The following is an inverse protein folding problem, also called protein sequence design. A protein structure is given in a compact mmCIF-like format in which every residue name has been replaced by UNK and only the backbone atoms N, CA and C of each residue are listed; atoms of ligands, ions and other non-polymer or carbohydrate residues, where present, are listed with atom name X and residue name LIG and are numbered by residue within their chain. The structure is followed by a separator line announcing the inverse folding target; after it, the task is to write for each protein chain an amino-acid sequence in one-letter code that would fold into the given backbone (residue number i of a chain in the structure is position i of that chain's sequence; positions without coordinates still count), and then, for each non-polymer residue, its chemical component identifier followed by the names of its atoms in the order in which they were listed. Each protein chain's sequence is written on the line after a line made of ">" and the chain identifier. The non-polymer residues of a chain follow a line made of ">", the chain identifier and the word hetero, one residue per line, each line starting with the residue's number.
data_IF_992833669119
#
_entry.id   IF_992833669119
#
_cell.length_a   1.000
_cell.length_b   1.000
_cell.length_c   1.000
_cell.angle_alpha   90.00
_cell.angle_beta   90.00
_cell.angle_gamma   90.00
#
_symmetry.space_group_name_H-M   'P 1'
#
loop_
_entity.id
_entity.type
_entity.pdbx_description
1 polymer ?
#
# COMPACT_ATOMS: atom_id res chain seq x y z
N UNK A 1 4.08 -18.51 -10.80
CA UNK A 1 2.58 -19.64 -10.76
C UNK A 1 1.91 -18.55 -11.54
N UNK A 2 1.44 -17.99 -13.12
CA UNK A 2 0.62 -17.18 -13.57
C UNK A 2 -0.94 -18.05 -13.13
N UNK A 3 -2.14 -17.18 -12.29
CA UNK A 3 -2.92 -17.79 -12.32
C UNK A 3 -3.95 -17.67 -13.49
N UNK A 4 -4.26 -18.65 -13.93
CA UNK A 4 -5.52 -18.95 -14.78
C UNK A 4 -6.07 -18.10 -15.14
N UNK A 5 -6.72 -18.09 -16.33
CA UNK A 5 -7.71 -16.92 -16.68
C UNK A 5 -9.36 -16.43 -16.50
N UNK A 6 -9.03 -17.92 -15.51
CA UNK A 6 -10.84 -17.94 -14.46
C UNK A 6 -10.92 -16.48 -13.86
N UNK A 7 -12.48 -16.60 -13.80
CA UNK A 7 -12.80 -14.98 -12.48
C UNK A 7 -12.20 -15.29 -11.30
N UNK A 8 -11.82 -13.83 -11.34
CA UNK A 8 -11.02 -13.61 -9.73
C UNK A 8 -12.37 -13.62 -8.64
N UNK A 9 -11.40 -14.70 -7.78
CA UNK A 9 -12.41 -14.94 -6.82
C UNK A 9 -12.69 -14.31 -5.80
N UNK A 10 -13.66 -13.47 -5.34
CA UNK A 10 -14.52 -12.82 -4.24
C UNK A 10 -13.72 -13.31 -3.08
N UNK A 11 -13.00 -12.79 -2.17
CA UNK A 11 -12.14 -13.48 -0.90
C UNK A 11 -12.72 -12.13 0.47
N UNK A 12 -13.83 -11.95 1.32
CA UNK A 12 -13.69 -10.88 1.49
C UNK A 12 -12.99 -10.45 3.44
N UNK A 13 -12.97 -9.80 3.70
CA UNK A 13 -12.49 -9.36 5.10
C UNK A 13 -13.10 -10.01 5.95
N UNK A 14 -12.46 -10.89 7.16
CA UNK A 14 -11.22 -10.01 7.63
C UNK A 14 -9.83 -10.94 6.56
N UNK A 15 -8.90 -10.27 6.81
CA UNK A 15 -7.72 -11.01 6.12
C UNK A 15 -6.47 -11.16 7.31
N UNK A 16 -6.09 -12.05 7.46
CA UNK A 16 -5.14 -12.43 8.41
C UNK A 16 -3.80 -13.30 7.27
N UNK A 17 -3.11 -12.44 7.38
CA UNK A 17 -1.70 -13.02 6.33
C UNK A 17 -0.07 -13.46 7.38
N UNK A 18 0.68 -14.26 6.79
CA UNK A 18 1.64 -14.62 7.41
C UNK A 18 2.44 -14.63 6.35
N UNK A 19 4.03 -13.75 6.77
CA UNK A 19 5.14 -13.98 5.76
C UNK A 19 6.05 -13.11 6.39
N UNK A 20 7.16 -12.39 5.51
CA UNK A 20 8.59 -11.93 5.90
C UNK A 20 8.00 -10.32 5.41
N UNK A 21 8.38 -9.47 6.66
CA UNK A 21 8.16 -8.24 6.27
C UNK A 21 9.16 -7.65 6.31
N UNK A 22 9.33 -6.41 4.95
CA UNK A 22 10.46 -5.76 5.08
C UNK A 22 10.31 -4.22 5.30
N UNK A 23 10.79 -3.16 6.22
CA UNK A 23 9.72 -2.04 5.94
C UNK A 23 10.99 -0.72 6.90
N UNK A 24 10.89 0.57 6.28
CA UNK A 24 11.83 1.84 6.78
C UNK A 24 10.64 2.84 6.90
N UNK A 25 11.33 3.80 8.00
CA UNK A 25 10.13 4.76 7.81
C UNK A 25 10.98 6.22 7.56
N UNK A 26 10.28 7.32 6.99
CA UNK A 26 11.08 7.85 6.55
C UNK A 26 10.13 9.52 6.88
N UNK A 27 11.05 10.97 6.66
CA UNK A 27 9.98 12.08 7.08
C UNK A 27 9.93 12.78 5.53
N UNK A 28 8.99 13.30 5.68
CA UNK A 28 8.42 14.07 4.64
C UNK A 28 7.79 15.48 5.33
N UNK A 29 8.78 16.52 4.69
CA UNK A 29 8.26 17.57 4.77
C UNK A 29 7.30 18.14 4.11
N UNK A 30 5.93 19.15 5.22
CA UNK A 30 4.66 19.67 4.55
C UNK A 30 5.34 20.83 3.44
N UNK A 31 6.53 21.16 3.06
CA UNK A 31 6.89 21.64 2.04
C UNK A 31 6.87 20.38 0.57
N UNK A 32 7.66 19.30 1.06
CA UNK A 32 7.31 18.52 -0.08
C UNK A 32 6.24 17.90 -0.45
N UNK A 33 5.25 17.97 1.20
CA UNK A 33 4.04 17.05 0.39
C UNK A 33 3.10 17.97 -0.04
N UNK A 34 2.96 19.70 -0.32
CA UNK A 34 2.34 20.29 -1.00
C UNK A 34 2.82 20.04 -2.58
N UNK A 35 3.94 19.25 -3.09
CA UNK A 35 3.93 19.13 -4.19
C UNK A 35 5.12 17.64 -4.31
N UNK A 36 4.19 16.32 -3.65
CA UNK A 36 4.16 15.50 -3.85
C UNK A 36 4.98 15.03 -5.30
N UNK A 37 6.26 14.26 -5.53
CA UNK A 37 6.56 13.55 -6.72
C UNK A 37 5.62 12.47 -7.13
N UNK A 38 4.65 13.14 -8.25
CA UNK A 38 2.88 12.28 -8.16
C UNK A 38 3.62 11.13 -9.39
N UNK A 39 4.47 10.93 -10.11
CA UNK A 39 4.83 9.67 -10.60
C UNK A 39 5.63 8.80 -10.17
N UNK A 40 6.06 9.05 -8.36
CA UNK A 40 6.05 8.04 -7.43
C UNK A 40 5.44 7.86 -6.42
N UNK A 41 4.66 8.87 -6.20
CA UNK A 41 3.81 8.85 -4.89
C UNK A 41 2.55 8.01 -5.54
N UNK A 42 1.99 8.42 -6.56
CA UNK A 42 0.88 7.67 -7.01
C UNK A 42 1.19 6.67 -8.42
N UNK A 43 0.06 5.89 -8.44
CA UNK A 43 0.36 4.86 -9.77
C UNK A 43 -0.57 5.65 -11.07
N UNK A 44 -0.17 5.93 -12.55
CA UNK A 44 -0.92 6.93 -13.15
C UNK A 44 -2.56 6.62 -13.14
N UNK A 45 -3.10 5.60 -12.97
CA UNK A 45 -4.51 5.97 -12.73
C UNK A 45 -5.18 6.84 -11.69
N UNK A 46 -4.45 6.39 -10.36
CA UNK A 46 -4.69 7.02 -9.24
C UNK A 46 -4.35 8.90 -9.25
N UNK A 47 -3.49 9.09 -9.96
CA UNK A 47 -2.78 10.55 -9.98
C UNK A 47 -3.85 11.66 -11.06
N UNK A 48 -4.81 10.81 -12.08
CA UNK A 48 -5.15 11.14 -12.80
C UNK A 48 -6.69 11.35 -12.61
N UNK A 49 -7.22 10.71 -11.20
CA UNK A 49 -8.04 10.62 -10.85
C UNK A 49 -8.63 11.61 -9.25
N UNK A 50 -9.97 11.23 -8.81
CA UNK A 50 -10.25 12.02 -7.41
C UNK A 50 -9.14 11.55 -7.04
N UNK A 51 -8.76 10.29 -6.28
CA UNK A 51 -7.95 10.19 -5.48
C UNK A 51 -6.97 10.45 -5.03
N UNK A 52 -6.11 10.96 -6.20
CA UNK A 52 -4.87 12.23 -5.63
C UNK A 52 -5.58 13.48 -5.80
N UNK A 53 -6.28 14.24 -5.89
CA UNK A 53 -7.46 15.44 -5.90
C UNK A 53 -7.53 15.86 -4.38
N UNK A 54 -6.41 17.26 -4.16
CA UNK A 54 -6.96 17.41 -3.08
C UNK A 54 -8.05 18.01 -2.33
N UNK A 55 -9.02 18.50 -3.05
CA UNK A 55 -10.06 19.34 -2.91
C UNK A 55 -11.22 17.66 -3.05
N UNK A 56 -11.14 16.62 -3.62
CA UNK A 56 -12.40 15.90 -3.17
C UNK A 56 -11.67 14.59 -2.34
N UNK A 57 -10.43 14.50 -2.54
CA UNK A 57 -9.62 13.38 -1.42
C UNK A 57 -8.71 13.78 -0.40
N UNK A 58 -9.03 15.04 -0.48
CA UNK A 58 -7.77 15.65 0.86
C UNK A 58 -6.60 15.53 0.63
N UNK A 59 -6.05 16.67 1.48
CA UNK A 59 -5.00 17.22 0.87
C UNK A 59 -3.88 16.35 2.08
N UNK A 60 -2.73 16.47 1.49
CA UNK A 60 -1.26 15.68 1.57
C UNK A 60 -0.62 16.69 2.38
N UNK A 61 -0.23 16.49 3.94
CA UNK A 61 0.32 17.32 5.12
C UNK A 61 2.02 16.49 5.35
N UNK A 62 2.43 15.73 4.48
CA UNK A 62 3.16 15.09 4.95
C UNK A 62 3.64 14.19 6.37
N UNK A 63 4.74 14.75 6.77
CA UNK A 63 4.89 13.69 8.01
C UNK A 63 5.93 12.21 7.96
N UNK A 64 5.21 11.18 9.09
CA UNK A 64 5.64 9.87 8.78
C UNK A 64 5.35 9.16 7.66
N UNK A 65 6.07 8.97 6.59
CA UNK A 65 6.38 8.22 5.69
C UNK A 65 7.21 6.46 5.84
N UNK A 66 5.98 5.45 5.33
CA UNK A 66 6.51 4.53 5.09
C UNK A 66 6.80 3.90 4.16
N UNK A 67 7.87 2.93 3.89
CA UNK A 67 8.05 2.16 2.52
C UNK A 67 7.74 0.16 2.92
N UNK A 68 7.03 0.01 2.54
CA UNK A 68 6.75 -1.57 3.64
C UNK A 68 6.70 -2.75 1.95
N UNK A 69 7.88 -3.68 2.16
CA UNK A 69 7.99 -5.14 0.98
C UNK A 69 7.51 -6.38 1.94
N UNK A 70 6.09 -6.93 1.40
CA UNK A 70 5.57 -8.18 2.61
C UNK A 70 5.50 -9.06 1.47
N UNK A 71 6.55 -10.55 2.08
CA UNK A 71 6.48 -11.59 1.04
C UNK A 71 5.83 -12.71 2.02
N UNK A 72 4.31 -12.65 1.49
CA UNK A 72 3.28 -13.21 2.19
C UNK A 72 3.08 -15.26 1.81
N UNK A 73 3.54 -15.82 2.87
CA UNK A 73 3.69 -16.88 2.54
C UNK A 73 2.23 -17.64 2.60
N UNK A 74 1.31 -16.71 3.74
CA UNK A 74 0.21 -17.60 3.60
C UNK A 74 -1.02 -16.04 3.80
N UNK A 75 -2.36 -16.08 3.32
CA UNK A 75 -3.25 -15.63 2.84
C UNK A 75 -4.56 -16.47 2.46
N UNK A 76 -5.58 -15.55 2.66
CA UNK A 76 -7.37 -16.06 2.05
C UNK A 76 -6.80 -16.74 0.68
N UNK A 77 -6.24 -15.31 -0.02
CA UNK A 77 -6.17 -15.08 -1.22
C UNK A 77 -4.59 -15.98 -1.74
N UNK A 78 -4.06 -17.14 -0.92
CA UNK A 78 -2.91 -17.64 -1.35
C UNK A 78 -1.57 -17.11 -0.89
N UNK A 79 -0.05 -17.16 -1.45
CA UNK A 79 0.95 -16.79 -1.28
C UNK A 79 1.25 -15.39 -2.22
N UNK A 80 1.11 -14.21 -1.83
CA UNK A 80 1.55 -12.99 -2.89
C UNK A 80 2.98 -12.42 -2.13
N UNK A 81 3.46 -11.18 -3.07
CA UNK A 81 4.27 -10.24 -2.50
C UNK A 81 3.28 -8.90 -2.68
N UNK A 82 4.08 -7.60 -1.89
CA UNK A 82 3.78 -6.81 -2.05
C UNK A 82 4.14 -5.65 -1.28
N UNK A 83 4.36 -4.27 -2.03
CA UNK A 83 4.65 -3.12 -1.90
C UNK A 83 3.83 -2.13 -1.53
N UNK A 84 4.46 -1.40 -0.32
CA UNK A 84 3.51 -0.47 0.33
C UNK A 84 3.86 1.11 0.09
N UNK A 85 3.88 1.96 -0.47
CA UNK A 85 4.36 3.67 0.15
C UNK A 85 3.09 3.96 0.31
N UNK A 86 3.47 4.82 1.74
CA UNK A 86 2.47 5.84 2.22
C UNK A 86 3.28 6.97 2.75
N UNK A 87 2.40 8.38 1.79
CA UNK A 87 3.02 9.25 1.63
C UNK A 87 2.79 10.28 3.18
N UNK A 88 2.49 9.65 4.04
CA UNK A 88 2.17 10.32 5.17
C UNK A 88 1.12 10.90 5.55
N UNK A 89 0.73 11.70 6.36
CA UNK A 89 -0.92 12.07 6.92
C UNK A 89 -1.67 12.96 5.73
N UNK A 90 -2.78 12.58 5.37
CA UNK A 90 -3.92 13.77 4.44
C UNK A 90 -5.03 13.76 5.67
N UNK A 91 -5.35 15.34 5.22
CA UNK A 91 -6.42 15.48 5.83
C UNK A 91 -7.57 15.01 4.78
N UNK A 92 -8.59 14.65 5.39
CA UNK A 92 -10.09 14.23 4.68
C UNK A 92 -11.06 15.19 5.78
N UNK A 93 -11.93 15.16 4.84
CA UNK A 93 -13.54 16.02 5.63
C UNK A 93 -14.13 14.71 5.76
N UNK A 94 -14.86 14.38 7.05
CA UNK A 94 -16.31 13.76 7.71
C UNK A 94 -17.35 14.54 7.76
N UNK A 95 -18.98 14.18 7.17
CA UNK A 95 -20.28 14.71 8.07
C UNK A 95 -20.40 13.86 9.66
N UNK A 96 -20.04 14.52 10.62
CA UNK A 96 -20.69 13.74 12.12
C UNK A 96 -21.38 14.60 12.58
N UNK A 97 -22.85 14.54 12.84
CA UNK A 97 -24.23 15.50 13.18
C UNK A 97 -24.19 15.94 12.46
N UNK A 98 -24.54 16.13 10.74
CA UNK A 98 -24.81 17.47 9.96
C UNK A 98 -23.44 18.74 10.16
N UNK A 99 -22.54 18.55 10.61
CA UNK A 99 -21.29 19.19 10.49
C UNK A 99 -20.39 18.58 10.26
N UNK A 100 -19.32 19.29 8.84
CA UNK A 100 -18.44 18.76 8.43
C UNK A 100 -17.30 19.29 9.26
N UNK A 101 -16.16 18.21 9.39
CA UNK A 101 -15.24 18.12 10.23
C UNK A 101 -14.29 17.74 9.35
N UNK A 102 -12.84 18.07 9.68
CA UNK A 102 -12.00 17.83 9.27
C UNK A 102 -10.93 16.59 9.90
N UNK A 103 -10.66 15.70 9.40
CA UNK A 103 -9.33 14.44 10.18
C UNK A 103 -8.52 14.22 9.43
N UNK A 104 -7.94 13.34 9.84
CA UNK A 104 -6.25 13.04 9.52
C UNK A 104 -5.81 11.83 9.78
N UNK A 105 -5.40 11.40 9.07
CA UNK A 105 -4.93 9.68 8.70
C UNK A 105 -3.69 9.63 8.04
N UNK A 106 -3.02 8.80 8.20
CA UNK A 106 -1.97 7.90 6.89
C UNK A 106 -2.54 7.77 5.66
N UNK A 107 -2.51 7.82 4.26
CA UNK A 107 -2.72 7.29 3.52
C UNK A 107 -1.58 5.91 2.71
N UNK A 108 -2.04 5.08 2.38
CA UNK A 108 -1.29 4.42 1.41
C UNK A 108 -1.49 4.91 0.07
N UNK A 109 -0.43 5.49 -0.85
CA UNK A 109 -0.39 6.25 -2.02
C UNK A 109 -0.48 5.73 -3.12
N UNK A 110 0.73 4.50 -2.92
CA UNK A 110 0.82 3.61 -4.16
C UNK A 110 1.27 2.09 -3.31
N UNK A 111 0.49 0.88 -3.88
CA UNK A 111 0.52 -0.10 -3.66
C UNK A 111 0.52 -1.23 -4.79
N UNK A 112 1.99 -2.42 -4.75
CA UNK A 112 1.53 -3.01 -5.92
C UNK A 112 1.65 -4.36 -5.10
N UNK A 113 1.02 -5.43 -5.94
CA UNK A 113 0.94 -6.73 -5.68
C UNK A 113 1.81 -7.70 -6.41
N UNK A 114 1.81 -8.88 -6.35
CA UNK A 114 2.35 -10.45 -7.65
C UNK A 114 0.85 -10.80 -8.18
N UNK A 115 -0.14 -10.97 -7.17
CA UNK A 115 -1.54 -11.38 -7.87
C UNK A 115 -2.69 -11.09 -7.94
N UNK A 116 -3.55 -10.65 -9.17
CA UNK A 116 -4.41 -10.52 -10.16
C UNK A 116 -5.60 -11.12 -8.58
N UNK A 117 -5.45 -11.80 -7.81
CA UNK A 117 -7.02 -11.85 -7.07
C UNK A 117 -6.44 -11.19 -5.77
N UNK A 118 -5.28 -10.80 -5.21
CA UNK A 118 -4.80 -9.84 -3.87
C UNK A 118 -5.01 -8.57 -4.58
N UNK A 119 -4.89 -8.13 -5.60
CA UNK A 119 -4.90 -7.13 -6.24
C UNK A 119 -6.88 -6.20 -6.53
N UNK A 120 -7.41 -7.41 -6.81
CA UNK A 120 -8.70 -6.93 -7.01
C UNK A 120 -9.58 -6.70 -5.46
N UNK A 121 -9.07 -8.18 -4.79
CA UNK A 121 -10.25 -7.99 -3.63
C UNK A 121 -9.59 -6.95 -2.79
N UNK A 122 -8.12 -6.43 -3.00
CA UNK A 122 -7.99 -5.35 -2.47
C UNK A 122 -8.30 -3.87 -2.28
N UNK A 123 -8.69 -3.46 -3.83
CA UNK A 123 -9.51 -2.46 -4.49
C UNK A 123 -11.01 -2.79 -4.21
N UNK A 124 -11.34 -3.83 -3.96
CA UNK A 124 -13.60 -4.21 -4.42
C UNK A 124 -13.28 -4.17 -2.83
N UNK A 125 -14.33 -4.06 -2.56
CA UNK A 125 -15.66 -4.14 -1.62
C UNK A 125 -17.21 -4.35 -2.53
N UNK A 126 -17.92 -4.96 -1.69
CA UNK A 126 -19.32 -5.65 -2.28
C UNK A 126 -20.61 -4.72 -3.00
N UNK A 127 -20.58 -4.12 -3.76
CA UNK A 127 -21.79 -3.13 -4.76
C UNK A 127 -21.33 -3.79 -6.40
N UNK A 128 -20.50 -3.74 -6.60
CA UNK A 128 -20.54 -3.86 -7.93
C UNK A 128 -20.93 -5.06 -9.13
N UNK A 129 -21.60 -5.64 -8.34
CA UNK A 129 -22.33 -6.73 -8.91
C UNK A 129 -24.13 -5.81 -9.13
N UNK A 130 -24.57 -5.43 -9.46
CA UNK A 130 -25.46 -4.75 -10.13
C UNK A 130 -26.39 -5.51 -11.01
N UNK A 131 -26.76 -6.95 -10.75
CA UNK A 131 -28.45 -7.01 -11.58
C UNK A 131 -28.67 -8.19 -10.48
N UNK A 132 -30.02 -7.71 -9.80
CA UNK A 132 -31.04 -8.35 -8.86
C UNK A 132 -30.42 -8.76 -7.39
N UNK A 133 -30.08 -7.62 -6.21
CA UNK A 133 -30.80 -8.12 -4.83
C UNK A 133 -30.65 -7.01 -4.35
N UNK A 134 -32.13 -6.89 -3.48
CA UNK A 134 -32.33 -5.83 -3.02
C UNK A 134 -30.95 -5.75 -1.27
N UNK A 135 -30.96 -4.57 -0.53
CA UNK A 135 -30.31 -4.42 0.24
C UNK A 135 -30.19 -5.04 1.24
N UNK A 136 -29.64 -5.83 1.72
CA UNK A 136 -29.33 -6.81 2.55
C UNK A 136 -28.22 -6.66 3.85
N UNK A 137 -28.67 -6.22 4.58
CA UNK A 137 -28.07 -5.17 5.79
C UNK A 137 -26.17 -6.20 6.36
N UNK A 138 -26.01 -6.61 5.09
CA UNK A 138 -24.87 -7.70 5.52
C UNK A 138 -23.76 -6.73 4.25
N UNK A 139 -23.47 -5.48 3.93
CA UNK A 139 -22.60 -4.68 3.11
C UNK A 139 -21.36 -5.43 3.25
N UNK A 140 -20.51 -6.17 2.55
CA UNK A 140 -19.18 -6.66 3.11
C UNK A 140 -18.23 -5.39 2.70
N UNK A 141 -17.56 -5.64 3.40
CA UNK A 141 -16.88 -4.02 3.66
C UNK A 141 -15.19 -4.00 2.71
N UNK A 142 -15.18 -2.34 1.69
CA UNK A 142 -14.42 -2.48 0.64
C UNK A 142 -13.03 -1.77 1.35
N UNK A 143 -11.90 -2.63 0.85
CA UNK A 143 -10.46 -2.14 1.23
C UNK A 143 -10.00 -0.69 0.56
N UNK A 144 -10.56 -0.26 -0.13
CA UNK A 144 -10.34 0.53 -0.72
C UNK A 144 -8.17 0.98 -1.12
N UNK A 145 -7.74 -0.04 -1.27
CA UNK A 145 -6.48 0.03 -1.36
C UNK A 145 -6.44 0.31 -2.87
N UNK A 146 -5.20 1.39 -3.59
CA UNK A 146 -5.02 1.33 -5.01
C UNK A 146 -3.70 0.26 -5.43
N UNK A 147 -4.40 -0.67 -5.13
CA UNK A 147 -3.25 -2.14 -5.69
C UNK A 147 -3.49 -2.05 -7.39
N UNK A 148 -2.05 -2.54 -7.91
CA UNK A 148 -1.66 -2.81 -9.10
C UNK A 148 -0.85 -4.26 -9.59
N UNK A 149 -0.37 -4.11 -10.50
CA UNK A 149 0.19 -5.95 -10.18
C UNK A 149 1.53 -5.02 -10.60
N UNK A 150 2.32 -5.93 -9.58
CA UNK A 150 4.13 -5.74 -10.24
C UNK A 150 4.85 -7.64 -10.55
N UNK A 151 5.69 -7.81 -10.65
CA UNK A 151 6.63 -8.65 -10.68
C UNK A 151 7.36 -8.16 -9.62
N UNK A 152 7.73 -9.31 -8.74
CA UNK A 152 8.84 -9.24 -7.49
C UNK A 152 10.06 -9.72 -7.60
N UNK A 153 10.84 -9.59 -7.41
CA UNK A 153 12.11 -10.90 -7.58
C UNK A 153 12.99 -10.34 -6.05
N UNK A 154 12.80 -11.40 -5.66
CA UNK A 154 13.99 -11.41 -4.13
C UNK A 154 15.11 -12.39 -4.38
N UNK A 155 16.63 -11.98 -4.40
CA UNK A 155 17.93 -12.01 -4.34
C UNK A 155 18.97 -12.37 -3.14
N UNK A 156 18.49 -13.84 -2.37
CA UNK A 156 18.94 -13.90 -0.92
C UNK A 156 20.96 -13.38 -1.68
N UNK A 157 21.43 -12.68 -0.50
CA UNK A 157 23.20 -12.50 -0.74
C UNK A 157 23.65 -13.01 0.43
N UNK A 158 25.12 -13.32 -0.02
CA UNK A 158 26.03 -13.20 1.67
C UNK A 158 25.90 -12.67 2.65
N UNK A 159 26.00 -13.31 3.66
CA UNK A 159 25.76 -12.26 4.94
C UNK A 159 24.36 -12.29 5.50
N UNK A 160 23.35 -12.91 4.68
CA UNK A 160 21.61 -12.75 4.88
C UNK A 160 21.49 -11.42 4.56
N UNK A 161 21.66 -10.74 3.41
CA UNK A 161 21.25 -9.64 3.10
C UNK A 161 20.48 -10.16 2.02
N UNK A 162 19.28 -9.60 1.50
CA UNK A 162 18.01 -9.85 0.39
C UNK A 162 17.72 -8.53 -0.50
N UNK A 163 18.53 -8.75 -1.45
CA UNK A 163 18.27 -7.71 -2.73
C UNK A 163 16.76 -7.41 -3.26
N UNK A 164 16.12 -6.85 -3.19
CA UNK A 164 14.79 -6.94 -3.53
C UNK A 164 14.33 -5.71 -4.99
N UNK A 165 13.65 -6.54 -6.07
CA UNK A 165 13.43 -5.22 -6.86
C UNK A 165 12.19 -5.58 -7.66
N UNK A 166 10.97 -4.61 -7.69
CA UNK A 166 10.41 -4.72 -7.76
C UNK A 166 9.85 -3.82 -9.46
N UNK A 167 9.21 -4.90 -10.29
CA UNK A 167 8.81 -4.56 -11.74
C UNK A 167 7.28 -4.01 -12.06
N UNK A 168 7.08 -2.63 -12.13
CA UNK A 168 5.07 -2.73 -12.08
C UNK A 168 4.98 -2.66 -13.55
N UNK A 169 3.35 -3.05 -13.55
CA UNK A 169 2.79 -3.61 -14.86
C UNK A 169 2.49 -1.98 -15.41
N UNK A 170 2.16 -0.73 -14.40
CA UNK A 170 2.13 0.35 -14.72
C UNK A 170 2.76 2.17 -15.17
N UNK A 171 4.33 1.18 -15.40
CA UNK A 171 5.03 2.61 -15.35
C UNK A 171 5.78 2.37 -17.00
N UNK A 172 5.16 1.32 -17.70
CA UNK A 172 5.37 0.91 -19.10
C UNK A 172 4.60 1.79 -20.46
N UNK A 173 3.73 2.82 -20.16
CA UNK A 173 2.97 3.40 -20.61
C UNK A 173 1.64 2.63 -21.45
N UNK A 174 1.75 1.40 -21.16
CA UNK A 174 0.08 0.76 -21.30
C UNK A 174 -0.63 0.37 -19.83
N UNK A 175 -1.66 1.36 -20.25
CA UNK A 175 -2.95 1.31 -19.32
C UNK A 175 -3.67 0.35 -18.99
N UNK A 176 -3.47 -0.50 -19.83
CA UNK A 176 -3.84 -2.32 -19.42
C UNK A 176 -2.82 -3.07 -18.44
N UNK A 177 -1.86 -2.58 -18.02
CA UNK A 177 -1.00 -2.76 -17.41
C UNK A 177 -1.26 -4.77 -17.34
N UNK A 178 -0.78 -4.86 -18.98
CA UNK A 178 -0.79 -6.31 -19.50
C UNK A 178 0.91 -7.15 -18.92
N UNK A 179 1.60 -6.49 -19.21
CA UNK A 179 3.01 -6.99 -18.09
C UNK A 179 3.54 -6.10 -17.41
N UNK A 180 4.87 -6.53 -16.76
CA UNK A 180 5.44 -6.06 -16.16
C UNK A 180 6.82 -5.16 -17.01
N UNK A 181 7.21 -4.01 -16.80
CA UNK A 181 8.58 -3.13 -17.23
C UNK A 181 9.48 -4.30 -17.17
N UNK A 182 10.44 -4.07 -17.85
CA UNK A 182 12.09 -4.18 -17.58
C UNK A 182 12.91 -3.66 -16.70
N UNK A 183 12.62 -2.19 -16.55
CA UNK A 183 13.16 -1.97 -15.61
C UNK A 183 12.73 -1.83 -14.47
N UNK A 184 12.82 -2.04 -12.81
CA UNK A 184 12.57 -1.69 -11.56
C UNK A 184 12.09 -0.56 -11.61
N UNK A 185 10.40 -0.44 -11.24
CA UNK A 185 10.18 0.72 -10.36
C UNK A 185 11.21 0.78 -9.23
N UNK A 186 11.22 0.16 -8.40
CA UNK A 186 11.94 0.12 -7.12
C UNK A 186 12.69 -0.84 -6.75
N UNK A 187 13.94 -0.77 -6.29
CA UNK A 187 14.78 -1.51 -5.69
C UNK A 187 15.74 -1.12 -4.59
N UNK A 188 16.17 -2.26 -3.70
CA UNK A 188 16.74 -1.98 -2.59
C UNK A 188 17.29 -3.36 -2.08
N UNK A 189 18.79 -3.19 -1.27
CA UNK A 189 19.70 -4.42 -0.46
C UNK A 189 19.29 -4.15 0.66
N UNK A 190 18.73 -5.60 1.53
CA UNK A 190 18.59 -5.36 2.79
C UNK A 190 19.56 -5.86 3.81
N UNK A 191 20.17 -5.40 4.64
CA UNK A 191 21.60 -5.74 5.13
C UNK A 191 21.29 -6.26 6.71
N UNK A 192 21.24 -6.86 7.42
CA UNK A 192 21.31 -7.48 9.14
C UNK A 192 22.00 -6.61 9.22
N UNK A 193 21.90 -5.40 10.70
CA UNK A 193 23.30 -5.22 11.77
C UNK A 193 23.76 -6.39 11.95
N UNK A 194 25.30 -6.69 11.82
CA UNK A 194 25.73 -7.50 12.67
C UNK A 194 25.92 -7.54 13.58
N UNK A 195 25.39 -8.25 14.64
CA UNK A 195 26.03 -9.21 15.68
C UNK A 195 24.58 -8.18 16.91
N UNK A 196 23.79 -7.87 15.84
CA UNK A 196 22.59 -7.40 16.66
C UNK A 196 21.70 -8.76 16.84
N UNK A 197 21.30 -8.93 18.01
CA UNK A 197 20.23 -9.74 18.16
C UNK A 197 18.34 -9.76 17.83
N UNK A 198 17.91 -10.47 17.35
CA UNK A 198 16.64 -10.43 16.85
C UNK A 198 15.76 -9.96 17.80
N UNK A 199 14.70 -9.52 17.50
CA UNK A 199 13.69 -9.20 18.98
C UNK A 199 12.44 -9.01 18.24
N UNK A 200 11.44 -9.02 19.89
CA UNK A 200 9.91 -9.07 19.22
C UNK A 200 9.37 -7.73 19.45
N UNK A 201 8.59 -7.50 17.76
CA UNK A 201 7.85 -6.19 18.01
C UNK A 201 6.81 -6.13 17.31
N UNK A 202 5.57 -5.25 17.38
CA UNK A 202 4.59 -5.29 17.55
C UNK A 202 3.71 -3.64 17.26
N UNK A 203 3.53 -3.45 16.07
CA UNK A 203 2.89 -2.01 15.64
C UNK A 203 1.53 -1.87 16.25
N UNK A 204 0.63 -2.56 17.23
CA UNK A 204 -0.40 -2.12 17.79
C UNK A 204 0.30 -1.99 19.02
N UNK A 205 1.62 -2.01 19.55
CA UNK A 205 2.03 -1.37 20.73
C UNK A 205 2.53 0.41 20.58
N UNK A 206 2.98 0.48 19.53
CA UNK A 206 3.07 1.82 19.19
C UNK A 206 2.29 2.60 19.39
N UNK A 207 1.03 2.40 19.19
CA UNK A 207 0.15 3.25 19.78
C UNK A 207 0.13 3.73 21.09
N UNK A 208 0.38 2.98 21.91
CA UNK A 208 0.83 3.62 23.31
C UNK A 208 1.91 4.34 23.30
N UNK A 209 2.71 4.47 22.45
CA UNK A 209 3.78 5.88 22.45
C UNK A 209 3.33 6.99 21.20
N UNK A 210 1.59 7.11 21.07
CA UNK A 210 1.49 8.00 20.63
C UNK A 210 1.52 7.80 19.02
N UNK A 211 1.80 6.47 18.24
CA UNK A 211 2.00 6.75 16.83
C UNK A 211 0.70 6.30 16.21
N UNK A 212 -0.37 6.79 15.69
CA UNK A 212 -1.45 6.55 15.23
C UNK A 212 -0.94 6.14 13.38
N UNK A 213 -1.29 4.41 13.07
CA UNK A 213 -0.44 3.85 12.09
C UNK A 213 -1.97 4.07 11.41
N UNK A 214 -3.53 4.02 12.01
CA UNK A 214 -4.47 4.18 10.94
C UNK A 214 -4.37 4.94 9.44
N UNK A 215 -4.97 4.24 8.77
CA UNK A 215 -4.93 4.49 7.58
C UNK A 215 -6.58 4.57 7.28
N UNK A 216 -6.57 6.26 5.78
CA UNK A 216 -8.12 6.30 5.14
C UNK A 216 -7.42 6.54 4.16
N UNK A 217 -8.13 5.86 3.57
CA UNK A 217 -8.65 5.33 2.12
C UNK A 217 -9.71 6.29 1.41
N UNK A 218 -9.95 7.17 0.26
CA UNK A 218 -10.53 7.53 -0.29
C UNK A 218 -11.04 6.54 -1.75
N UNK A 219 -12.44 6.67 -2.03
CA UNK A 219 -12.86 5.85 -3.25
C UNK A 219 -11.10 5.54 -4.38
N UNK A 220 -11.19 4.27 -4.58
CA UNK A 220 -10.42 4.23 -5.97
C UNK A 220 -10.75 4.09 -7.36
N UNK A 221 -10.32 4.73 -8.55
CA UNK A 221 -11.12 4.90 -9.70
C UNK A 221 -11.26 3.05 -10.08
N UNK A 222 -11.98 2.64 -10.94
CA UNK A 222 -11.97 1.66 -12.22
C UNK A 222 -11.03 1.90 -12.80
N UNK A 223 -9.81 0.96 -13.06
CA UNK A 223 -9.05 1.20 -14.60
C UNK A 223 -9.30 -0.34 -15.90
N UNK A 224 -8.91 0.40 -16.81
CA UNK A 224 -9.07 -0.62 -17.84
C UNK A 224 -7.97 -2.00 -18.07
N UNK A 225 -7.47 -2.74 -16.92
CA UNK A 225 -7.19 -3.77 -16.88
C UNK A 225 -7.26 -5.22 -17.70
N UNK A 226 -6.06 -5.64 -18.26
CA UNK A 226 -5.80 -6.60 -19.04
C UNK A 226 -6.49 -7.82 -18.59
N UNK A 227 -6.23 -8.01 -16.86
CA UNK A 227 -6.94 -9.48 -16.02
C UNK A 227 -8.18 -9.13 -15.49
N UNK A 228 -8.70 -7.56 -15.55
CA UNK A 228 -10.00 -7.62 -14.52
C UNK A 228 -9.81 -7.32 -13.34
N UNK A 229 -8.43 -6.63 -13.05
CA UNK A 229 -8.10 -6.62 -11.46
C UNK A 229 -8.71 -5.29 -10.78
N UNK A 230 -8.05 -4.33 -11.45
CA UNK A 230 -8.64 -3.15 -11.25
C UNK A 230 -10.07 -2.56 -10.88
N UNK A 231 -10.31 -3.18 -10.48
CA UNK A 231 -12.34 -2.09 -9.96
C UNK A 231 -11.77 -1.24 -8.95
N UNK A 232 -13.39 -0.29 -9.28
CA UNK A 232 -13.32 0.80 -8.68
C UNK A 232 -14.35 0.79 -7.47
N UNK A 233 -13.87 1.48 -6.37
CA UNK A 233 -15.26 1.82 -5.39
C UNK A 233 -15.88 3.44 -5.26
N UNK A 234 -16.22 3.84 -4.18
CA UNK A 234 -17.25 4.67 -4.51
C UNK A 234 -17.31 5.12 -3.10
N UNK A 235 -16.93 4.43 -1.94
CA UNK A 235 -16.68 5.05 -0.40
C UNK A 235 -15.80 5.56 -0.23
N UNK A 236 -15.45 5.65 1.15
CA UNK A 236 -14.31 5.93 1.99
C UNK A 236 -14.35 4.77 3.02
N UNK A 237 -12.83 4.00 2.97
CA UNK A 237 -12.20 3.05 4.02
C UNK A 237 -11.44 3.96 4.87
N UNK A 238 -11.39 3.25 6.28
CA UNK A 238 -10.78 3.28 7.09
C UNK A 238 -10.38 2.31 7.88
N UNK A 239 -9.04 1.95 8.44
CA UNK A 239 -8.84 0.83 8.85
C UNK A 239 -7.45 1.10 9.89
N UNK A 240 -7.20 -0.17 10.62
CA UNK A 240 -5.74 -0.32 11.33
C UNK A 240 -5.15 -1.56 10.86
N UNK A 241 -3.82 -1.34 10.03
CA UNK A 241 -2.87 -2.52 9.95
C UNK A 241 -2.23 -2.72 11.71
N UNK A 242 -2.19 -3.92 11.70
CA UNK A 242 -1.47 -4.63 12.81
C UNK A 242 -0.33 -5.20 11.95
N UNK A 243 0.72 -5.18 12.49
CA UNK A 243 1.79 -6.08 12.44
C UNK A 243 3.15 -6.69 13.80
N UNK A 244 3.01 -7.97 13.93
CA UNK A 244 3.64 -8.25 14.90
C UNK A 244 4.89 -9.55 14.44
N UNK A 245 5.88 -9.34 14.86
CA UNK A 245 6.99 -10.88 14.94
C UNK A 245 7.84 -10.80 16.09
N UNK A 246 7.71 -12.08 16.26
CA UNK A 246 9.23 -12.41 17.42
C UNK A 246 10.54 -12.34 17.22
N UNK A 247 10.60 -12.29 16.13
CA UNK A 247 12.07 -12.33 14.81
C UNK A 247 12.13 -11.37 13.86
N UNK A 248 12.12 -10.30 15.02
CA UNK A 248 12.79 -8.48 14.20
C UNK A 248 13.91 -8.44 14.44
N UNK A 249 14.58 -8.34 12.65
CA UNK A 249 16.61 -7.90 12.81
C UNK A 249 16.03 -6.68 11.94
N UNK A 250 16.75 -5.88 12.78
CA UNK A 250 17.41 -4.38 11.89
C UNK A 250 18.45 -4.29 11.12
N UNK A 251 18.16 -3.65 10.13
CA UNK A 251 18.75 -4.00 8.99
C UNK A 251 18.70 -2.31 8.36
N UNK A 252 20.10 -2.60 7.70
CA UNK A 252 20.60 -0.98 6.39
C UNK A 252 19.97 -0.93 4.80
N UNK A 253 18.82 -0.61 4.56
CA UNK A 253 18.45 -0.82 3.02
C UNK A 253 19.16 0.45 1.97
N UNK A 254 19.93 -0.33 1.27
CA UNK A 254 20.67 0.29 0.57
C UNK A 254 19.73 0.65 -0.76
N UNK A 255 19.19 2.07 -0.94
CA UNK A 255 18.25 2.63 -1.48
C UNK A 255 18.77 2.92 -3.12
N UNK A 256 18.97 2.98 -3.47
CA UNK A 256 20.61 2.72 -4.89
C UNK A 256 19.45 2.38 -6.26
N UNK A 257 19.18 3.44 -6.65
CA UNK A 257 18.18 3.23 -7.95
C UNK A 257 19.11 2.86 -8.88
N UNK A 258 19.07 2.44 -10.59
CA UNK A 258 19.45 2.18 -11.41
C UNK A 258 20.25 3.21 -11.34
N UNK A 259 21.91 2.89 -12.03
CA UNK A 259 23.02 3.82 -12.57
C UNK A 259 22.18 4.66 -13.54
N UNK A 260 21.65 5.18 -14.65
CA UNK A 260 20.93 6.00 -15.12
C UNK A 260 20.00 6.79 -14.34
N UNK A 261 19.17 6.59 -13.71
CA UNK A 261 18.87 7.25 -12.44
C UNK A 261 19.65 8.54 -12.27
N UNK A 262 18.80 10.01 -12.16
CA UNK A 262 19.73 10.95 -11.75
C UNK A 262 19.51 10.82 -10.39
N UNK A 263 18.43 10.73 -9.52
CA UNK A 263 18.28 10.58 -8.13
C UNK A 263 19.52 9.16 -7.60
N UNK A 264 19.75 9.45 -6.16
CA UNK A 264 21.04 8.18 -5.99
C UNK A 264 20.19 7.63 -5.04
N UNK A 265 18.62 7.71 -5.02
CA UNK A 265 17.65 7.05 -3.96
C UNK A 265 16.26 6.76 -4.97
N UNK A 266 15.25 6.47 -4.17
CA UNK A 266 13.97 5.99 -4.83
C UNK A 266 13.07 6.86 -4.48
N UNK A 267 12.95 8.23 -3.25
CA UNK A 267 12.57 9.21 -3.12
C UNK A 267 12.75 10.64 -2.55
N UNK A 268 12.55 11.56 -3.35
CA UNK A 268 13.43 13.07 -3.91
C UNK A 268 13.64 13.18 -2.53
N UNK A 269 15.13 13.62 -2.05
CA UNK A 269 15.62 14.43 -0.78
C UNK A 269 15.77 13.17 0.42
N UNK A 270 15.88 11.62 0.00
CA UNK A 270 16.15 10.92 0.74
C UNK A 270 17.39 10.08 0.76
N UNK A 271 18.08 10.14 1.84
CA UNK A 271 19.48 9.24 1.40
C UNK A 271 19.45 7.91 0.82
N UNK A 272 20.57 7.74 0.40
CA UNK A 272 21.01 6.17 0.05
C UNK A 272 20.64 5.15 1.15
N UNK A 273 21.13 5.03 2.06
CA UNK A 273 21.12 4.37 3.28
C UNK A 273 19.59 4.66 4.25
N UNK A 274 18.62 3.58 4.23
CA UNK A 274 17.83 4.14 5.53
C UNK A 274 17.74 2.90 6.66
N UNK A 275 18.22 2.85 7.74
CA UNK A 275 17.85 1.64 8.97
C UNK A 275 16.01 1.84 8.91
N UNK A 276 15.90 0.15 8.73
CA UNK A 276 14.94 -0.38 8.78
C UNK A 276 15.02 -1.33 9.73
N UNK A 277 14.12 -2.77 9.46
CA UNK A 277 13.62 -4.13 10.12
C UNK A 277 13.44 -4.86 9.02
N UNK A 278 13.29 -6.11 9.01
CA UNK A 278 12.83 -7.42 8.56
C UNK A 278 12.48 -7.79 9.70
N UNK A 279 11.27 -8.15 9.53
CA UNK A 279 10.03 -9.22 10.55
C UNK A 279 9.55 -10.05 9.99
N UNK A 280 10.51 -11.42 10.30
CA UNK A 280 10.46 -12.55 10.00
C UNK A 280 9.02 -13.20 10.82
N UNK A 281 8.51 -14.07 10.24
CA UNK A 281 7.33 -14.96 9.92
C UNK A 281 6.10 -14.00 10.92
N UNK A 282 6.18 -13.50 10.26
CA UNK A 282 5.26 -11.91 10.22
C UNK A 282 3.64 -12.49 10.66
N UNK A 283 2.91 -11.60 11.58
CA UNK A 283 1.53 -11.85 11.46
C UNK A 283 0.81 -10.40 11.61
N UNK A 284 -0.04 -10.46 10.31
CA UNK A 284 -0.09 -9.08 9.53
C UNK A 284 -2.07 -9.42 9.28
N UNK A 285 -2.88 -8.15 10.22
CA UNK A 285 -4.25 -8.15 10.37
C UNK A 285 -4.54 -6.67 10.05
N UNK A 286 -5.63 -6.63 9.97
CA UNK A 286 -6.69 -5.27 9.59
C UNK A 286 -7.52 -5.21 10.13
N UNK A 287 -7.96 -4.42 11.38
CA UNK A 287 -8.64 -4.05 12.29
C UNK A 287 -9.20 -2.79 12.54
N UNK A 288 -10.80 -2.86 12.83
CA UNK A 288 -11.85 -1.16 13.01
C UNK A 288 -11.96 -0.87 11.80
N UNK A 289 -12.53 -1.72 10.70
CA UNK A 289 -12.81 -1.05 9.58
C UNK A 289 -13.87 -0.25 9.58
N UNK A 290 -13.97 0.79 9.13
CA UNK A 290 -15.08 1.73 8.83
C UNK A 290 -15.06 2.50 7.51
N UNK A 291 -16.71 2.38 6.83
CA UNK A 291 -16.87 3.15 6.10
C UNK A 291 -17.67 4.35 5.75
N UNK A 292 -17.59 5.13 4.58
CA UNK A 292 -18.15 6.61 5.04
C UNK A 292 -18.76 6.75 3.74
N UNK A 293 -19.86 7.61 2.86
CA UNK A 293 -19.87 8.31 1.87
C UNK A 293 -18.92 9.49 1.79
N UNK A 294 -18.64 9.75 0.77
CA UNK A 294 -18.14 11.52 0.47
C UNK A 294 -19.06 12.45 0.54
N UNK A 295 -18.18 13.15 0.82
CA UNK A 295 -18.90 14.70 1.40
C UNK A 295 -20.08 15.06 0.30
N UNK A 296 -21.14 15.10 0.66
CA UNK A 296 -22.00 15.93 -0.44
C UNK A 296 -21.64 17.35 -0.62
N UNK A 297 -21.69 17.22 -2.17
CA UNK A 297 -20.97 18.31 -2.49
C UNK A 297 -21.78 19.70 -2.44
N UNK A 298 -21.78 20.68 -1.58
CA UNK A 298 -22.40 21.96 -1.96
C UNK A 298 -21.83 22.79 -3.51
N UNK A 299 -23.03 22.32 -3.84
CA UNK A 299 -23.17 23.78 -4.71
C UNK A 299 -23.76 24.66 -4.56
#
# INVERSE_FOLDING_TARGET
>A
MAEEDNPIKHIPPPWDLKGTSYMFMFWIPSSQARNLPSNIAFSPLEAQSTFANSSKSGSPQGGLGTIQIHRYSSSPAGPYDEFILSTGMYTYAVEENGKRKEKRNMRISRIYVSQKTACWNGRKGEESIHYLRLPSANETPDWNTPKHLARFEFNELPGGATEIKIFAHDTTGDVREATADKKPFFQTTYRPVRYMPSFPLSTSLVRFAGIDLMLAQPPVPEGNSAKGELVGSDRWCKFYPSISSSQTDAGWFDMKQDESSKEENFWPGLGRWRLGMSMKNAEISFQNMEHWEPPKSTL
#
